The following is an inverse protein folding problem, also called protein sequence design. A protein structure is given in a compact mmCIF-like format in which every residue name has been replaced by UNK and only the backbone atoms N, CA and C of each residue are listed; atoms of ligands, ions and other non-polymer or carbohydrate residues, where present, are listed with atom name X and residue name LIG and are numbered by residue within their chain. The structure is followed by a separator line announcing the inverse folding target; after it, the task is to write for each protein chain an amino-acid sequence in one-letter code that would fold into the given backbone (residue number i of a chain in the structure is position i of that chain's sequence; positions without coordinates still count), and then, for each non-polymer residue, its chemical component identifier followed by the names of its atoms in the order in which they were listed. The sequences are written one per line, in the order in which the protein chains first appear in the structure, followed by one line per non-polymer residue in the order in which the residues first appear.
data_IF_995181344372
#
_entry.id   IF_995181344372
#
_cell.length_a   1.000
_cell.length_b   1.000
_cell.length_c   1.000
_cell.angle_alpha   90.00
_cell.angle_beta   90.00
_cell.angle_gamma   90.00
#
_symmetry.space_group_name_H-M   'P 1'
#
loop_
_entity.id
_entity.type
_entity.pdbx_description
1 polymer ?
#
# COMPACT_ATOMS: atom_id res chain seq x y z
N UNK A 1 15.98 22.95 -24.52
CA UNK A 1 15.14 22.09 -24.60
C UNK A 1 15.47 20.66 -23.57
N UNK A 2 15.05 20.98 -21.87
CA UNK A 2 15.92 20.10 -21.12
C UNK A 2 15.32 19.36 -21.43
N UNK A 3 16.02 18.11 -21.83
CA UNK A 3 15.16 16.24 -21.58
C UNK A 3 14.42 16.17 -20.13
N UNK A 4 12.83 15.67 -20.30
CA UNK A 4 12.53 15.74 -19.02
C UNK A 4 12.87 14.49 -17.82
N UNK A 5 13.09 15.30 -16.41
CA UNK A 5 14.04 14.22 -15.73
C UNK A 5 13.02 12.57 -15.92
N UNK A 6 13.38 11.86 -16.25
CA UNK A 6 12.86 10.49 -16.06
C UNK A 6 12.62 10.42 -14.81
N UNK A 7 11.72 9.60 -14.18
CA UNK A 7 11.17 9.51 -13.17
C UNK A 7 11.84 7.99 -12.58
N UNK A 8 12.34 8.70 -11.00
CA UNK A 8 13.37 7.47 -10.70
C UNK A 8 12.80 6.19 -10.80
N UNK A 9 13.37 5.03 -11.10
CA UNK A 9 13.10 3.29 -10.35
C UNK A 9 13.73 3.18 -9.75
N UNK A 10 13.26 1.50 -9.45
CA UNK A 10 14.30 0.93 -8.23
C UNK A 10 13.82 -0.59 -8.39
N UNK A 11 14.82 -1.14 -8.68
CA UNK A 11 14.55 -2.77 -8.81
C UNK A 11 14.36 -3.04 -7.66
N UNK A 12 13.70 -4.64 -7.67
CA UNK A 12 12.83 -5.60 -6.59
C UNK A 12 14.04 -5.02 -5.52
N UNK A 13 15.67 -5.23 -5.33
CA UNK A 13 16.47 -5.17 -4.85
C UNK A 13 16.41 -3.80 -4.05
N UNK A 14 16.64 -3.07 -4.72
CA UNK A 14 16.44 -1.72 -4.18
C UNK A 14 15.35 -1.12 -2.96
N UNK A 15 14.08 -1.74 -3.99
CA UNK A 15 12.57 -1.66 -2.94
C UNK A 15 12.57 -2.09 -1.62
N UNK A 16 13.04 -3.76 -1.82
CA UNK A 16 13.54 -4.88 -0.32
C UNK A 16 14.34 -3.84 0.71
N UNK A 17 15.51 -3.24 -0.08
CA UNK A 17 16.20 -2.31 0.74
C UNK A 17 15.25 -0.90 1.44
N UNK A 18 14.88 -0.32 0.57
CA UNK A 18 14.15 0.85 1.22
C UNK A 18 12.94 0.64 2.23
N UNK A 19 12.39 -0.48 2.05
CA UNK A 19 11.42 -1.02 3.15
C UNK A 19 11.43 -1.69 4.41
N UNK A 20 13.39 -2.56 3.73
CA UNK A 20 13.92 -2.91 4.96
C UNK A 20 14.20 -2.10 5.95
N UNK A 21 13.60 -1.56 7.33
CA UNK A 21 14.23 -0.74 8.46
C UNK A 21 14.89 -0.94 9.63
N UNK A 22 15.18 -2.80 9.35
CA UNK A 22 15.89 -2.98 10.46
C UNK A 22 16.45 -4.32 11.02
N UNK A 23 16.12 -5.16 9.97
CA UNK A 23 15.47 -6.02 10.18
C UNK A 23 17.23 -7.28 9.35
N UNK A 24 17.13 -8.65 9.56
CA UNK A 24 18.35 -9.67 9.43
C UNK A 24 17.50 -10.48 8.01
N UNK A 25 18.50 -11.02 7.34
CA UNK A 25 18.42 -11.32 6.23
C UNK A 25 17.08 -12.25 5.60
N UNK A 26 16.38 -12.53 6.85
CA UNK A 26 15.06 -13.06 7.10
C UNK A 26 14.16 -12.41 6.78
N UNK A 27 13.98 -11.27 7.32
CA UNK A 27 13.25 -10.29 7.08
C UNK A 27 13.10 -9.57 5.20
N UNK A 28 14.10 -9.20 4.93
CA UNK A 28 14.60 -8.91 3.54
C UNK A 28 13.54 -10.00 2.77
N UNK A 29 14.23 -11.36 2.87
CA UNK A 29 13.39 -12.38 2.28
C UNK A 29 11.93 -12.58 1.94
N UNK A 30 11.42 -12.63 2.97
CA UNK A 30 9.84 -11.80 3.56
C UNK A 30 9.34 -11.16 2.61
N UNK A 31 9.67 -9.89 2.74
CA UNK A 31 9.69 -8.44 1.81
C UNK A 31 10.14 -9.06 0.52
N UNK A 32 10.47 -9.55 0.07
CA UNK A 32 11.01 -10.01 -1.31
C UNK A 32 10.06 -10.96 -1.98
N UNK A 33 9.10 -11.77 -0.75
CA UNK A 33 8.21 -13.02 -1.40
C UNK A 33 7.15 -11.88 -1.56
N UNK A 34 6.77 -10.78 -0.93
CA UNK A 34 5.65 -9.96 -0.32
C UNK A 34 5.35 -9.51 -1.75
N UNK A 35 5.96 -8.88 -2.02
CA UNK A 35 6.68 -7.61 -3.49
C UNK A 35 6.43 -8.32 -4.22
N UNK A 36 7.11 -9.59 -4.88
CA UNK A 36 6.94 -10.39 -5.74
C UNK A 36 5.04 -11.23 -6.04
N UNK A 37 4.74 -11.53 -5.30
CA UNK A 37 2.95 -11.89 -4.95
C UNK A 37 2.25 -10.93 -5.25
N UNK A 38 2.48 -9.65 -4.77
CA UNK A 38 1.65 -8.32 -5.20
C UNK A 38 1.99 -8.05 -6.27
N UNK A 39 2.94 -7.98 -6.92
CA UNK A 39 3.34 -8.21 -8.16
C UNK A 39 2.39 -9.10 -8.49
N UNK A 40 2.20 -10.23 -8.57
CA UNK A 40 1.71 -11.06 -9.72
C UNK A 40 -0.21 -10.75 -9.43
N UNK A 41 -0.35 -10.28 -8.00
CA UNK A 41 -2.05 -10.49 -7.80
C UNK A 41 -1.97 -8.61 -8.26
N UNK A 42 -1.21 -7.88 -8.86
CA UNK A 42 -1.40 -6.45 -9.59
C UNK A 42 -1.79 -5.25 -8.43
N UNK A 43 -1.55 -5.46 -7.22
CA UNK A 43 -1.19 -4.57 -6.47
C UNK A 43 -0.62 -4.34 -6.81
N UNK A 44 0.87 -4.22 -7.14
CA UNK A 44 1.94 -3.51 -7.03
C UNK A 44 2.17 -3.74 -8.99
N UNK A 45 2.60 -2.26 -9.69
CA UNK A 45 2.95 -2.64 -10.99
C UNK A 45 4.40 -2.12 -11.33
N UNK A 46 5.28 -3.02 -11.86
CA UNK A 46 6.50 -2.62 -12.36
C UNK A 46 6.84 -1.98 -13.30
N UNK A 47 7.55 -1.10 -13.54
CA UNK A 47 7.79 -0.33 -14.80
C UNK A 47 8.17 -1.44 -16.03
N UNK A 48 6.88 -0.86 -17.38
CA UNK A 48 7.52 -2.15 -18.38
C UNK A 48 6.75 -3.61 -18.49
N UNK A 49 6.58 -4.85 -19.33
CA UNK A 49 6.24 -5.54 -18.97
C UNK A 49 5.88 -6.39 -17.71
N UNK A 50 5.24 -6.94 -17.39
CA UNK A 50 5.22 -7.94 -16.09
C UNK A 50 6.12 -9.60 -16.10
N UNK A 51 6.20 -9.72 -17.51
CA UNK A 51 6.56 -11.32 -17.85
C UNK A 51 7.68 -10.93 -18.98
N UNK A 52 8.61 -9.96 -18.59
CA UNK A 52 10.00 -9.99 -19.51
C UNK A 52 10.71 -11.44 -19.18
N UNK A 53 10.08 -11.81 -20.63
CA UNK A 53 10.45 -13.58 -20.61
C UNK A 53 12.76 -13.37 -21.27
N UNK A 54 13.07 -12.26 -20.80
CA UNK A 54 14.61 -12.10 -20.75
C UNK A 54 14.95 -11.66 -19.52
N UNK A 55 14.72 -12.12 -18.77
CA UNK A 55 15.72 -11.85 -17.83
C UNK A 55 16.27 -10.38 -16.73
N UNK A 56 15.32 -9.32 -17.74
CA UNK A 56 15.28 -7.99 -16.97
C UNK A 56 14.92 -8.04 -15.28
N UNK A 57 15.18 -7.22 -14.60
CA UNK A 57 14.66 -7.01 -13.57
C UNK A 57 13.42 -6.12 -13.27
N UNK A 58 12.58 -6.05 -12.41
CA UNK A 58 11.52 -5.00 -12.22
C UNK A 58 11.93 -3.92 -11.94
N UNK A 59 11.67 -3.06 -12.27
CA UNK A 59 12.17 -2.05 -11.62
C UNK A 59 10.39 -1.04 -11.37
N UNK A 60 10.33 -0.64 -10.25
CA UNK A 60 8.72 0.13 -9.73
C UNK A 60 9.10 1.62 -9.53
N UNK A 61 8.44 2.28 -9.69
CA UNK A 61 8.22 3.85 -9.76
C UNK A 61 8.21 4.20 -8.13
N UNK A 62 8.43 4.88 -7.26
CA UNK A 62 8.39 5.58 -6.35
C UNK A 62 7.03 5.06 -5.40
N UNK A 63 5.96 5.61 -6.06
CA UNK A 63 4.71 5.37 -5.70
C UNK A 63 4.85 3.95 -5.40
N UNK A 64 4.87 3.41 -6.20
CA UNK A 64 4.53 1.59 -6.16
C UNK A 64 5.27 1.41 -4.90
N UNK A 65 6.93 1.84 -4.13
CA UNK A 65 7.29 1.69 -3.30
C UNK A 65 6.88 1.96 -1.51
N UNK A 66 5.90 3.56 -2.32
CA UNK A 66 4.99 3.75 -1.19
C UNK A 66 3.88 2.57 -0.92
N UNK A 67 2.90 2.31 -2.14
CA UNK A 67 2.32 1.14 -1.93
C UNK A 67 2.71 0.25 -1.07
N UNK A 68 3.64 -0.59 -1.61
CA UNK A 68 4.04 -1.54 -0.88
C UNK A 68 4.76 -1.46 0.49
N UNK A 69 5.01 -0.23 1.01
CA UNK A 69 5.32 -0.01 2.54
C UNK A 69 3.77 -0.18 3.68
N UNK A 70 2.84 0.47 2.70
CA UNK A 70 1.28 0.51 2.87
C UNK A 70 0.62 -1.01 2.93
N UNK A 71 1.10 -1.64 2.17
CA UNK A 71 0.68 -3.59 2.00
C UNK A 71 1.36 -4.16 3.06
N UNK A 72 3.03 -3.87 3.35
CA UNK A 72 3.34 -4.04 4.66
C UNK A 72 3.11 -4.05 5.87
N UNK A 73 2.25 -2.65 6.15
CA UNK A 73 1.83 -2.24 7.10
C UNK A 73 0.73 -3.00 7.68
N UNK A 74 -0.34 -3.22 6.54
CA UNK A 74 -1.19 -3.92 6.22
C UNK A 74 -1.22 -5.33 6.92
N UNK A 75 0.08 -6.17 5.84
CA UNK A 75 0.14 -7.32 5.84
C UNK A 75 0.45 -7.83 7.68
N UNK A 76 1.45 -6.98 8.34
CA UNK A 76 1.55 -6.98 9.88
C UNK A 76 0.56 -7.23 10.58
N UNK A 77 -0.78 -6.55 10.30
CA UNK A 77 -1.93 -6.55 10.91
C UNK A 77 -3.27 -7.58 10.17
N UNK A 78 -2.60 -8.90 9.24
CA UNK A 78 -3.10 -9.92 8.85
C UNK A 78 -4.18 -9.24 8.02
N UNK A 79 -4.53 -8.67 7.77
CA UNK A 79 -5.23 -7.93 6.53
C UNK A 79 -5.29 -8.74 5.26
N UNK A 80 -5.94 -9.66 5.15
CA UNK A 80 -6.28 -10.70 3.94
C UNK A 80 -5.76 -10.12 2.59
N UNK A 81 -5.05 -10.56 1.67
CA UNK A 81 -4.31 -10.43 0.38
C UNK A 81 -5.66 -10.26 -0.40
N UNK A 82 -6.67 -11.03 -0.46
CA UNK A 82 -7.95 -11.53 -1.24
C UNK A 82 -9.00 -10.01 -1.00
N UNK A 83 -8.70 -9.69 0.15
CA UNK A 83 -10.01 -7.90 0.76
C UNK A 83 -9.00 -7.29 -0.41
N UNK A 84 -7.84 -6.94 -0.17
CA UNK A 84 -7.22 -5.99 -1.28
C UNK A 84 -7.32 -6.34 -2.67
N UNK A 85 -7.03 -7.51 -3.65
CA UNK A 85 -6.55 -8.15 -4.83
C UNK A 85 -7.54 -7.21 -5.84
N UNK A 86 -8.94 -6.30 -5.33
CA UNK A 86 -9.79 -5.60 -6.79
C UNK A 86 -9.60 -4.14 -6.45
N UNK A 87 -9.23 -3.91 -5.36
CA UNK A 87 -9.70 -2.55 -5.07
C UNK A 87 -8.59 -1.74 -4.25
N UNK A 88 -7.55 -2.38 -3.85
CA UNK A 88 -6.67 -1.32 -3.06
C UNK A 88 -5.67 -0.51 -4.00
N UNK A 89 -5.92 -0.96 -5.19
CA UNK A 89 -4.88 -0.48 -6.42
C UNK A 89 -6.16 0.88 -7.34
N UNK A 90 -7.09 0.83 -8.00
CA UNK A 90 -8.52 1.72 -8.11
C UNK A 90 -8.32 2.62 -7.22
N UNK A 91 -8.11 2.48 -5.32
CA UNK A 91 -8.35 2.81 -4.44
C UNK A 91 -7.15 4.22 -4.57
N UNK A 92 -6.06 3.30 -4.30
CA UNK A 92 -4.49 4.19 -4.49
C UNK A 92 -4.10 4.75 -5.30
N UNK A 93 -4.53 4.40 -6.93
CA UNK A 93 -4.71 5.31 -7.63
C UNK A 93 -4.94 7.19 -7.53
N UNK A 94 -6.21 7.25 -6.95
CA UNK A 94 -6.22 9.16 -7.05
C UNK A 94 -5.60 9.71 -5.37
N UNK A 95 -4.76 9.17 -4.56
CA UNK A 95 -4.12 9.64 -3.53
C UNK A 95 -2.66 9.81 -3.77
N UNK A 96 -2.47 10.09 -5.11
CA UNK A 96 -0.71 11.20 -5.02
C UNK A 96 -0.37 11.92 -4.23
N UNK A 97 -1.45 13.26 -4.34
CA UNK A 97 -1.46 13.83 -3.23
C UNK A 97 -1.01 13.58 -1.65
N UNK A 98 -1.96 13.10 -1.13
CA UNK A 98 -1.99 12.28 -0.05
C UNK A 98 -0.43 11.38 0.33
N UNK A 99 -0.21 10.48 -0.54
CA UNK A 99 1.06 10.18 -0.39
C UNK A 99 2.20 11.27 -0.29
N UNK A 100 2.28 11.96 -1.24
CA UNK A 100 3.50 13.16 -1.16
C UNK A 100 3.54 13.85 0.32
N UNK A 101 2.32 14.03 0.87
CA UNK A 101 1.96 14.87 2.14
C UNK A 101 2.04 13.77 3.02
N UNK A 102 2.16 12.46 3.13
CA UNK A 102 2.57 11.60 3.96
C UNK A 102 3.64 11.45 4.47
N UNK A 103 4.91 11.69 3.05
CA UNK A 103 6.58 11.59 2.70
C UNK A 103 6.75 13.00 3.65
N UNK A 104 6.05 13.92 3.33
CA UNK A 104 7.05 15.30 4.00
C UNK A 104 6.69 14.91 4.96
N UNK A 105 5.52 14.64 5.82
CA UNK A 105 5.42 14.11 7.17
C UNK A 105 5.44 15.85 7.85
N UNK A 106 4.72 16.61 7.45
CA UNK A 106 4.58 17.92 8.06
C UNK A 106 2.92 18.01 8.63
N UNK A 107 1.96 16.84 8.09
CA UNK A 107 0.86 16.38 8.83
C UNK A 107 0.72 15.04 8.68
N UNK A 108 0.86 14.30 10.23
CA UNK A 108 -0.01 12.68 10.33
C UNK A 108 -1.03 12.46 8.88
N UNK A 109 -1.34 11.66 8.17
CA UNK A 109 -2.25 11.41 6.99
C UNK A 109 -2.53 9.75 7.95
N UNK A 110 -3.73 9.61 7.89
CA UNK A 110 -4.12 8.25 8.12
C UNK A 110 -4.96 7.68 7.39
N UNK A 111 -4.81 6.09 7.13
CA UNK A 111 -5.77 5.65 6.29
C UNK A 111 -6.49 5.03 7.13
N UNK A 112 -7.49 4.92 6.98
CA UNK A 112 -9.14 4.18 7.56
C UNK A 112 -9.63 2.81 6.75
N UNK A 113 -9.76 1.78 7.28
CA UNK A 113 -10.27 0.76 6.31
C UNK A 113 -11.42 -0.25 7.26
N UNK A 114 -12.54 -0.62 6.63
CA UNK A 114 -13.36 -1.12 6.88
C UNK A 114 -13.59 -2.58 6.14
N UNK A 115 -13.88 -3.52 6.30
CA UNK A 115 -13.95 -5.13 5.42
C UNK A 115 -14.87 -5.91 5.96
N UNK A 116 -15.72 -6.70 5.55
CA UNK A 116 -16.19 -8.15 6.01
C UNK A 116 -16.13 -9.05 4.95
N UNK A 117 -16.62 -9.28 3.89
CA UNK A 117 -16.09 -9.95 2.82
C UNK A 117 -15.36 -9.68 1.61
N UNK A 118 -14.66 -8.37 1.36
CA UNK A 118 -14.15 -7.65 0.74
C UNK A 118 -14.13 -6.16 1.12
N UNK A 119 -13.23 -4.67 0.76
CA UNK A 119 -13.17 -3.69 1.44
C UNK A 119 -14.32 -3.46 1.22
N UNK A 120 -14.76 -2.61 2.06
CA UNK A 120 -16.67 -1.88 1.97
C UNK A 120 -16.38 -0.35 2.63
N UNK A 121 -15.33 -0.07 3.34
CA UNK A 121 -15.02 1.88 3.37
C UNK A 121 -13.08 1.93 3.13
N UNK A 122 -13.37 2.57 2.96
CA UNK A 122 -11.60 3.33 2.96
C UNK A 122 -11.89 4.89 3.04
N UNK A 123 -11.04 5.34 4.01
CA UNK A 123 -11.06 6.98 4.43
C UNK A 123 -9.40 7.55 4.20
N UNK A 124 -8.70 8.08 3.28
CA UNK A 124 -8.07 8.84 3.85
C UNK A 124 -7.55 10.73 4.90
N UNK A 125 -7.89 10.33 5.87
CA UNK A 125 -7.55 12.06 6.67
C UNK A 125 -6.09 12.57 7.46
N UNK A 126 -6.15 13.77 6.82
CA UNK A 126 -5.27 14.75 7.67
C UNK A 126 -5.68 14.80 8.77
N UNK A 127 -4.63 14.67 9.78
CA UNK A 127 -4.87 15.50 11.07
C UNK A 127 -5.29 14.72 11.94
N UNK A 128 -6.42 14.14 11.65
CA UNK A 128 -7.59 12.81 12.64
C UNK A 128 -8.07 11.97 11.63
N UNK A 129 -8.42 10.74 12.25
CA UNK A 129 -8.18 9.69 11.61
C UNK A 129 -10.30 9.73 12.04
N UNK A 130 -10.96 9.22 10.56
CA UNK A 130 -12.09 9.53 10.96
C UNK A 130 -12.51 8.37 10.35
N UNK A 131 -13.03 7.17 11.76
CA UNK A 131 -13.83 5.70 11.61
C UNK A 131 -15.49 6.33 11.04
N UNK A 132 -15.48 6.26 9.93
CA UNK A 132 -16.95 5.39 9.49
C UNK A 132 -16.63 3.97 9.87
N UNK A 133 -17.99 4.14 10.54
CA UNK A 133 -18.85 2.64 10.89
C UNK A 133 -20.25 2.92 10.11
N UNK A 134 -20.48 2.02 8.77
CA UNK A 134 -21.46 1.96 8.29
C UNK A 134 -22.22 1.11 9.03
N UNK A 135 -23.01 1.54 9.70
CA UNK A 135 -24.41 1.34 10.53
C UNK A 135 -25.48 0.78 9.20
N UNK A 136 -25.36 -0.35 8.68
CA UNK A 136 -26.88 -0.64 7.25
C UNK A 136 -27.50 0.05 8.20
N UNK A 137 -28.72 0.66 7.41
CA UNK A 137 -29.80 1.05 8.02
C UNK A 137 -31.67 0.51 7.96
N UNK A 138 -30.78 -1.12 7.47
CA UNK A 138 -31.87 -1.71 6.95
C UNK A 138 -32.06 -3.16 7.69
N UNK A 139 -31.16 -3.37 8.98
CA UNK A 139 -30.90 -4.40 9.58
C UNK A 139 -31.80 -4.51 10.89
N UNK A 140 -33.25 -4.29 10.29
CA UNK A 140 -34.41 -5.04 11.16
C UNK A 140 -34.27 -6.71 11.00
N UNK A 141 -33.53 -7.34 10.03
CA UNK A 141 -33.36 -8.56 9.58
C UNK A 141 -31.78 -8.85 9.70
N UNK A 142 -31.50 -10.31 10.11
CA UNK A 142 -30.01 -10.49 10.51
C UNK A 142 -29.12 -10.60 9.39
N UNK A 143 -27.86 -10.01 9.03
CA UNK A 143 -26.64 -9.86 8.17
C UNK A 143 -26.21 -7.71 7.99
N UNK A 144 -25.60 -7.60 8.57
CA UNK A 144 -24.24 -7.91 9.16
C UNK A 144 -22.90 -6.84 8.85
N UNK A 145 -22.66 -6.14 9.82
CA UNK A 145 -21.96 -4.86 9.47
C UNK A 145 -20.55 -5.04 9.04
N UNK A 146 -19.80 -4.21 8.79
CA UNK A 146 -18.25 -4.64 8.57
C UNK A 146 -17.91 -5.46 9.66
N UNK A 147 -16.79 -6.69 9.31
CA UNK A 147 -16.73 -7.55 10.34
C UNK A 147 -15.30 -6.86 10.96
N UNK A 148 -14.49 -5.87 10.32
CA UNK A 148 -13.05 -5.53 11.37
C UNK A 148 -13.23 -4.34 10.16
N UNK A 149 -12.35 -3.34 10.82
CA UNK A 149 -11.60 -1.93 10.66
C UNK A 149 -10.11 -2.45 10.96
N UNK A 150 -9.35 -1.14 10.71
CA UNK A 150 -7.94 -0.58 10.73
C UNK A 150 -8.18 0.86 10.34
N UNK A 151 -7.12 1.13 11.18
CA UNK A 151 -6.24 2.86 11.05
C UNK A 151 -4.75 2.31 11.24
N UNK A 152 -4.06 2.79 9.75
CA UNK A 152 -2.52 3.43 10.11
C UNK A 152 -2.47 4.06 9.56
N UNK A 153 -1.35 5.02 10.22
CA UNK A 153 -0.53 6.25 10.40
C UNK A 153 0.39 6.00 8.90
N UNK A 154 -0.04 6.93 7.83
CA UNK A 154 0.67 6.38 7.37
C UNK A 154 1.96 7.43 6.69
N UNK A 155 1.96 8.35 7.16
CA UNK A 155 3.21 9.73 8.01
C UNK A 155 4.25 8.43 8.38
N UNK A 156 3.71 7.91 9.53
CA UNK A 156 4.55 7.00 10.17
C UNK A 156 5.24 6.37 9.48
N UNK A 157 4.12 5.13 8.90
CA UNK A 157 4.70 3.78 7.78
C UNK A 157 6.11 4.89 7.07
N UNK A 158 5.59 6.05 6.28
CA UNK A 158 6.22 6.66 5.07
C UNK A 158 7.41 7.40 5.59
N UNK A 159 7.71 7.63 6.93
CA UNK A 159 8.76 8.52 7.79
C UNK A 159 10.24 7.34 7.69
N UNK A 160 9.82 6.06 7.57
CA UNK A 160 11.36 4.92 7.74
C UNK A 160 12.05 4.39 6.26
N UNK A 161 11.23 5.07 5.59
CA UNK A 161 12.26 5.07 3.99
C UNK A 161 13.21 5.93 3.48
N UNK A 162 13.99 4.51 3.27
CA UNK A 162 15.48 5.62 3.01
C UNK A 162 15.40 6.01 1.01
N UNK A 163 15.27 6.48 0.34
CA UNK A 163 15.91 6.51 -1.31
C UNK A 163 17.16 6.92 -1.38
#
# INVERSE_FOLDING_TARGET
MDAPLQPRTYTLKEAVTILHRSGGAEEANRITRHIRHWTFLDLLIPEGDKHTGTGRAREYRVEEIYRAAALLELAKWRVPVTVLADTFRQFTADFEKEWMLAVDGKKDIYVTMTWSDGLTVWNIAAGKPELFMLKDPAAESGLGGPASAIVINLTSVLRGLRF
#
